data_IF_042733656804
#
_entry.id   IF_042733656804
#
_cell.length_a   1.000
_cell.length_b   1.000
_cell.length_c   1.000
_cell.angle_alpha   90.00
_cell.angle_beta   90.00
_cell.angle_gamma   90.00
#
_symmetry.space_group_name_H-M   'P 1'
#
loop_
_entity.id
_entity.type
_entity.pdbx_description
1 polymer ?
#
# COMPACT_ATOMS: atom_id res chain seq x y z
N UNK A 1 47.74 35.64 -11.89
CA UNK A 1 47.22 36.62 -11.17
C UNK A 1 45.43 35.88 -11.49
N UNK A 2 45.05 36.15 -13.03
CA UNK A 2 43.92 35.09 -13.84
C UNK A 2 43.20 33.84 -13.30
N UNK A 3 44.13 33.07 -13.52
CA UNK A 3 43.82 31.76 -12.87
C UNK A 3 43.71 31.40 -11.91
N UNK A 4 44.49 32.04 -10.68
CA UNK A 4 44.00 32.08 -9.51
C UNK A 4 43.04 32.71 -8.65
N UNK A 5 42.70 33.71 -9.49
CA UNK A 5 40.93 34.40 -9.28
C UNK A 5 39.97 33.10 -9.88
N UNK A 6 39.63 32.55 -10.86
CA UNK A 6 38.93 31.41 -11.50
C UNK A 6 39.48 30.57 -10.47
N UNK A 7 39.93 29.48 -10.16
CA UNK A 7 40.40 28.43 -9.62
C UNK A 7 39.84 28.93 -7.78
N UNK A 8 39.90 30.40 -7.65
CA UNK A 8 38.98 30.58 -6.31
C UNK A 8 37.33 30.81 -6.59
N UNK A 9 37.03 31.31 -7.23
CA UNK A 9 35.45 31.32 -8.34
C UNK A 9 35.35 30.15 -8.09
N UNK A 10 35.81 29.17 -8.30
CA UNK A 10 35.27 27.53 -8.77
C UNK A 10 35.15 26.52 -7.85
N UNK A 11 36.30 27.05 -6.84
CA UNK A 11 36.24 26.54 -5.20
C UNK A 11 34.42 27.15 -4.30
N UNK A 12 34.88 28.16 -4.38
CA UNK A 12 33.69 28.75 -3.72
C UNK A 12 32.31 28.32 -4.30
N UNK A 13 31.99 28.58 -5.90
CA UNK A 13 30.73 27.82 -6.13
C UNK A 13 30.56 26.17 -5.62
N UNK A 14 31.99 25.48 -6.28
CA UNK A 14 31.75 24.16 -6.00
C UNK A 14 31.22 23.88 -4.16
N UNK A 15 31.83 24.89 -3.37
CA UNK A 15 31.29 24.77 -1.98
C UNK A 15 30.03 25.44 -1.63
N UNK A 16 29.19 26.44 -2.25
CA UNK A 16 28.01 26.50 -2.60
C UNK A 16 27.07 25.38 -2.55
N UNK A 17 27.34 24.92 -4.27
CA UNK A 17 26.46 23.78 -4.68
C UNK A 17 26.59 22.57 -3.54
N UNK A 18 27.43 22.48 -2.62
CA UNK A 18 27.57 20.82 -2.21
C UNK A 18 26.89 21.53 -0.99
N UNK A 19 26.81 22.70 -0.54
CA UNK A 19 26.17 23.04 1.07
C UNK A 19 24.40 22.73 0.60
N UNK A 20 23.84 23.30 -0.65
CA UNK A 20 23.06 23.24 -1.20
C UNK A 20 22.41 22.35 -1.24
N UNK A 21 22.63 21.15 -1.94
CA UNK A 21 22.83 19.83 -1.99
C UNK A 21 22.41 18.97 -0.54
N UNK A 22 23.46 19.40 0.25
CA UNK A 22 23.40 18.89 1.98
C UNK A 22 22.25 19.40 2.11
N UNK A 23 21.89 20.62 2.46
CA UNK A 23 21.01 21.25 3.09
C UNK A 23 19.45 20.65 2.66
N UNK A 24 19.08 20.51 1.13
CA UNK A 24 18.43 19.67 0.44
C UNK A 24 18.19 18.43 1.04
N UNK A 25 19.31 17.60 0.92
CA UNK A 25 18.75 16.34 1.33
C UNK A 25 18.87 16.18 3.19
N UNK A 26 19.17 17.26 3.39
CA UNK A 26 18.78 16.89 5.08
C UNK A 26 17.59 17.10 5.48
N UNK A 27 17.11 18.02 4.30
CA UNK A 27 15.48 18.64 4.80
C UNK A 27 14.88 17.40 4.04
N UNK A 28 15.11 16.77 3.39
CA UNK A 28 14.20 15.75 2.94
C UNK A 28 14.35 14.23 3.84
N UNK A 29 15.55 14.05 4.20
CA UNK A 29 15.97 13.04 5.29
C UNK A 29 15.07 13.06 6.70
N UNK A 30 15.39 15.31 7.16
CA UNK A 30 14.69 14.75 8.00
C UNK A 30 13.08 15.02 8.14
N UNK A 31 12.52 14.93 6.90
CA UNK A 31 10.99 14.60 6.46
C UNK A 31 10.62 13.53 6.76
N UNK A 32 11.75 12.62 6.10
CA UNK A 32 11.16 10.95 5.94
C UNK A 32 11.22 10.57 7.37
N UNK A 33 12.46 11.01 8.21
CA UNK A 33 12.37 10.41 9.80
C UNK A 33 11.20 10.88 10.59
N UNK A 34 11.09 11.99 10.03
CA UNK A 34 9.98 12.76 11.00
C UNK A 34 8.18 11.94 10.82
N UNK A 35 8.02 11.61 9.70
CA UNK A 35 7.18 10.93 9.11
C UNK A 35 7.35 9.12 9.81
N UNK A 36 8.46 8.57 9.67
CA UNK A 36 8.76 7.55 10.03
C UNK A 36 8.64 6.97 11.43
N UNK A 37 9.20 8.22 12.43
CA UNK A 37 9.14 8.18 14.02
C UNK A 37 7.83 8.78 14.72
N UNK A 38 7.03 9.32 13.51
CA UNK A 38 5.11 10.03 14.18
C UNK A 38 5.30 11.12 14.37
N UNK A 39 6.55 12.57 14.42
CA UNK A 39 6.43 13.01 14.85
C UNK A 39 5.40 14.19 14.55
N UNK A 40 5.14 14.30 13.49
CA UNK A 40 3.92 15.31 12.84
C UNK A 40 3.03 14.96 12.68
N UNK A 41 2.37 13.65 12.72
CA UNK A 41 0.84 13.11 12.08
C UNK A 41 -0.17 13.54 13.44
N UNK A 42 -0.71 14.25 12.98
CA UNK A 42 -2.18 14.46 14.17
C UNK A 42 -3.02 13.11 13.89
N UNK A 43 -3.22 12.78 15.17
CA UNK A 43 -4.05 11.50 15.99
C UNK A 43 -5.82 11.87 15.77
N UNK A 44 -6.49 11.53 15.45
CA UNK A 44 -8.05 11.41 15.51
C UNK A 44 -8.71 10.01 15.78
N UNK A 45 -9.99 10.28 16.27
CA UNK A 45 -10.70 9.06 16.87
C UNK A 45 -10.91 7.92 15.17
N UNK A 46 -11.12 6.92 15.29
CA UNK A 46 -11.31 6.13 14.17
C UNK A 46 -12.51 6.45 13.28
N UNK A 47 -13.48 6.86 14.14
CA UNK A 47 -14.93 7.27 13.68
C UNK A 47 -14.57 8.47 12.82
N UNK A 48 -14.31 9.35 13.27
CA UNK A 48 -13.58 10.76 12.54
C UNK A 48 -13.26 10.70 11.13
N UNK A 49 -11.90 10.21 11.62
CA UNK A 49 -10.69 9.24 10.21
C UNK A 49 -11.85 8.82 9.15
N UNK A 50 -12.76 7.64 9.79
CA UNK A 50 -13.75 6.93 8.60
C UNK A 50 -14.86 7.97 8.00
N UNK A 51 -14.83 9.39 8.91
CA UNK A 51 -15.86 10.06 8.22
C UNK A 51 -15.15 11.09 7.55
N UNK A 52 -14.04 11.57 7.70
CA UNK A 52 -13.01 12.09 6.62
C UNK A 52 -12.45 11.24 5.21
N UNK A 53 -12.87 10.08 5.19
CA UNK A 53 -12.20 9.33 4.20
C UNK A 53 -13.43 8.71 3.45
N UNK A 54 -14.64 8.19 3.92
CA UNK A 54 -15.94 7.72 3.32
C UNK A 54 -16.77 8.27 2.20
N UNK A 55 -16.46 9.62 2.02
CA UNK A 55 -17.15 10.34 0.66
C UNK A 55 -16.07 10.05 -0.64
N UNK A 56 -14.78 10.03 -0.50
CA UNK A 56 -14.15 9.45 -1.26
C UNK A 56 -13.59 7.57 -1.49
N UNK A 57 -14.77 7.04 -0.98
CA UNK A 57 -14.99 6.07 -1.15
C UNK A 57 -15.47 5.40 -2.37
N UNK A 58 -14.92 4.96 -3.29
CA UNK A 58 -15.75 4.05 -4.80
C UNK A 58 -16.47 2.74 -4.04
N UNK A 59 -17.16 2.18 -4.48
CA UNK A 59 -18.01 1.30 -4.32
C UNK A 59 -18.25 0.36 -4.78
N UNK A 60 -18.33 -0.74 -5.72
CA UNK A 60 -18.66 -1.68 -6.80
C UNK A 60 -19.27 -2.59 -6.10
N UNK A 61 -20.74 -2.90 -6.73
CA UNK A 61 -21.24 -4.36 -5.78
C UNK A 61 -22.08 -4.68 -7.24
N UNK A 62 -21.56 -6.64 -7.00
CA UNK A 62 -22.68 -7.38 -7.42
C UNK A 62 -24.00 -6.88 -7.97
N UNK A 63 -24.68 -7.10 -9.03
CA UNK A 63 -25.78 -6.25 -8.97
C UNK A 63 -26.55 -7.42 -8.13
N UNK A 64 -26.66 -8.90 -8.12
CA UNK A 64 -27.65 -9.66 -7.77
C UNK A 64 -26.68 -10.18 -6.64
N UNK A 65 -27.75 -10.35 -5.38
CA UNK A 65 -27.54 -10.88 -3.75
C UNK A 65 -27.68 -9.64 -2.95
N UNK A 66 -27.41 -10.04 -1.86
CA UNK A 66 -27.61 -9.20 -0.22
C UNK A 66 -26.68 -8.85 0.79
N UNK A 67 -25.86 -10.10 0.33
CA UNK A 67 -24.56 -9.80 1.10
C UNK A 67 -23.58 -10.28 0.21
N UNK A 68 -22.24 -9.74 -0.03
CA UNK A 68 -20.96 -10.13 -0.41
C UNK A 68 -19.79 -10.19 0.08
N UNK A 69 -18.67 -11.40 0.15
CA UNK A 69 -17.72 -11.10 0.22
C UNK A 69 -17.06 -9.77 -0.50
N UNK A 70 -15.96 -9.06 0.43
CA UNK A 70 -15.81 -7.86 0.31
C UNK A 70 -14.47 -7.89 0.17
N UNK A 71 -14.37 -6.98 -0.74
CA UNK A 71 -12.40 -6.85 -1.30
C UNK A 71 -12.34 -5.07 -0.58
N UNK A 72 -11.67 -4.29 0.15
CA UNK A 72 -11.29 -3.11 0.41
C UNK A 72 -9.65 -3.09 -0.16
N UNK A 73 -10.16 -1.78 -1.12
CA UNK A 73 -8.84 -2.01 -2.04
C UNK A 73 -8.05 -0.69 -2.05
N UNK A 74 -6.42 -0.43 -1.68
CA UNK A 74 -5.94 0.53 -1.34
C UNK A 74 -4.88 0.86 -2.52
N UNK A 75 -4.90 2.24 -3.19
CA UNK A 75 -4.38 2.87 -4.56
C UNK A 75 -2.70 2.34 -3.99
N UNK A 76 -2.27 2.60 -4.98
CA UNK A 76 -0.50 2.85 -4.89
C UNK A 76 -0.11 4.89 -4.85
N UNK A 77 1.09 4.75 -4.21
CA UNK A 77 1.35 6.31 -3.82
C UNK A 77 0.91 7.19 -4.79
N UNK A 78 0.59 6.89 -5.90
CA UNK A 78 -0.23 8.48 -6.63
C UNK A 78 -1.22 8.86 -6.36
N UNK A 79 -2.37 8.02 -5.60
CA UNK A 79 -3.82 8.18 -5.66
C UNK A 79 -4.05 7.03 -6.31
N UNK A 80 -5.60 7.27 -6.59
CA UNK A 80 -6.50 6.60 -7.28
C UNK A 80 -5.90 6.30 -8.72
N UNK A 81 -6.48 5.57 -9.63
CA UNK A 81 -6.12 5.30 -10.89
C UNK A 81 -6.97 4.41 -11.79
N UNK A 82 -7.33 4.66 -12.74
CA UNK A 82 -8.41 4.13 -13.45
C UNK A 82 -7.91 2.61 -14.05
N UNK A 83 -7.18 2.20 -13.68
CA UNK A 83 -6.54 1.20 -13.72
C UNK A 83 -7.44 -0.19 -12.83
N UNK A 84 -7.78 0.82 -11.29
CA UNK A 84 -8.30 0.12 -10.39
C UNK A 84 -9.96 -0.20 -10.59
N UNK A 85 -10.47 0.64 -11.44
CA UNK A 85 -11.80 0.27 -11.68
C UNK A 85 -12.17 -0.93 -12.39
N UNK A 86 -11.07 -1.43 -13.66
CA UNK A 86 -10.79 -2.65 -13.87
C UNK A 86 -10.65 -3.68 -13.06
N UNK A 87 -10.69 -3.40 -11.83
CA UNK A 87 -10.71 -4.55 -10.70
C UNK A 87 -11.30 -4.72 -9.95
N UNK A 88 -12.14 -3.78 -9.53
CA UNK A 88 -13.86 -3.54 -9.02
C UNK A 88 -14.77 -4.15 -10.44
N UNK A 89 -14.46 -4.08 -11.41
CA UNK A 89 -15.15 -4.43 -12.70
C UNK A 89 -15.47 -5.88 -12.89
N UNK A 90 -13.83 -6.46 -12.31
CA UNK A 90 -13.15 -7.72 -11.98
C UNK A 90 -13.72 -8.24 -10.67
N UNK A 91 -14.03 -7.97 -9.85
CA UNK A 91 -14.48 -8.32 -8.66
C UNK A 91 -16.04 -8.52 -8.82
N UNK A 92 -16.61 -7.85 -9.02
CA UNK A 92 -17.93 -7.20 -9.55
C UNK A 92 -18.72 -8.27 -10.23
N UNK A 93 -17.98 -8.84 -10.99
CA UNK A 93 -18.23 -9.44 -12.01
C UNK A 93 -18.07 -11.11 -11.59
N UNK A 94 -17.44 -11.53 -11.17
CA UNK A 94 -16.99 -12.51 -9.92
C UNK A 94 -17.92 -12.73 -8.46
N UNK A 95 -18.96 -11.69 -8.18
CA UNK A 95 -19.72 -12.31 -7.20
C UNK A 95 -19.20 -11.26 -6.29
N UNK A 96 -18.02 -10.38 -6.09
CA UNK A 96 -17.43 -9.84 -5.11
C UNK A 96 -17.97 -8.80 -4.67
N UNK A 97 -18.30 -7.51 -3.85
CA UNK A 97 -17.98 -6.32 -3.62
C UNK A 97 -16.82 -5.71 -3.49
N UNK A 98 -16.67 -4.64 -3.70
CA UNK A 98 -15.40 -3.64 -3.35
C UNK A 98 -15.50 -2.11 -3.34
N UNK A 99 -14.37 -2.38 -1.88
CA UNK A 99 -14.61 -0.62 -1.45
C UNK A 99 -12.94 -0.09 -1.77
N UNK A 100 -12.79 0.72 -3.17
CA UNK A 100 -11.54 1.28 -3.28
C UNK A 100 -11.75 2.64 -2.19
N UNK A 101 -10.51 3.05 -1.72
CA UNK A 101 -10.02 4.17 -1.08
C UNK A 101 -9.00 4.69 -1.23
N UNK A 102 -9.79 5.82 -1.32
CA UNK A 102 -8.39 7.15 -1.70
C UNK A 102 -8.47 7.95 -0.51
N UNK A 103 -6.95 7.56 -0.34
CA UNK A 103 -6.07 8.11 1.09
C UNK A 103 -5.65 9.43 0.10
N UNK A 104 -5.87 9.71 -0.83
CA UNK A 104 -4.92 11.35 -0.96
C UNK A 104 -6.10 12.51 -1.59
N UNK A 105 -7.21 12.28 -2.27
CA UNK A 105 -7.74 13.15 -2.13
C UNK A 105 -8.65 13.55 -0.66
N UNK A 106 -8.83 13.28 0.27
CA UNK A 106 -9.68 14.01 1.36
C UNK A 106 -8.08 14.38 2.02
N UNK A 107 -7.24 14.04 1.73
CA UNK A 107 -6.02 14.82 2.56
C UNK A 107 -5.42 16.34 1.42
N UNK A 108 -6.80 16.69 0.19
CA UNK A 108 -6.19 17.73 -0.65
C UNK A 108 -4.76 17.04 -1.54
N UNK A 109 -4.92 16.06 -1.47
CA UNK A 109 -3.11 15.15 -2.59
C UNK A 109 -3.74 15.33 -3.81
N UNK A 110 -2.97 16.17 -4.81
CA UNK A 110 -3.10 15.93 -6.43
C UNK A 110 -2.17 14.81 -6.78
N UNK A 111 -2.73 14.23 -7.75
CA UNK A 111 -2.04 13.17 -8.19
C UNK A 111 -0.29 13.60 -8.37
N UNK A 112 -0.15 14.79 -8.84
CA UNK A 112 1.49 15.17 -8.81
C UNK A 112 1.95 15.35 -7.65
N UNK A 113 0.71 15.90 -6.47
CA UNK A 113 1.40 16.01 -5.00
C UNK A 113 2.09 14.92 -4.66
N UNK A 114 0.84 13.64 -4.64
CA UNK A 114 0.86 12.60 -4.07
C UNK A 114 2.27 11.24 -4.64
N UNK A 115 2.85 11.87 -5.97
CA UNK A 115 3.63 11.26 -6.76
C UNK A 115 5.12 11.95 -6.47
N UNK A 116 4.87 13.35 -5.49
CA UNK A 116 6.33 13.67 -5.49
C UNK A 116 6.74 13.23 -3.40
N UNK A 117 5.73 13.07 -2.90
CA UNK A 117 5.50 13.32 -1.46
C UNK A 117 5.55 11.91 -0.98
N UNK A 118 4.50 11.13 -1.29
CA UNK A 118 4.02 9.92 -1.07
C UNK A 118 4.92 9.00 -1.77
N UNK A 119 5.14 8.80 -2.67
CA UNK A 119 5.98 7.83 -3.78
C UNK A 119 7.66 8.12 -2.89
N UNK A 120 8.13 9.36 -2.50
CA UNK A 120 9.55 9.63 -2.16
C UNK A 120 9.07 8.79 -0.68
N UNK A 121 8.10 8.62 0.37
CA UNK A 121 8.19 8.20 1.54
C UNK A 121 8.01 9.45 2.65
N UNK A 122 7.90 11.09 1.64
CA UNK A 122 7.84 12.01 2.74
C UNK A 122 6.81 12.12 3.49
N UNK A 123 5.09 11.76 3.03
CA UNK A 123 4.20 12.14 3.27
C UNK A 123 3.40 10.74 3.58
N UNK A 124 2.36 10.18 4.30
CA UNK A 124 1.63 9.44 4.05
C UNK A 124 2.25 7.97 4.04
N UNK A 125 3.14 7.72 4.81
CA UNK A 125 3.95 6.54 5.53
C UNK A 125 3.25 5.29 5.30
N UNK A 126 3.70 4.12 5.41
CA UNK A 126 2.53 2.71 5.55
C UNK A 126 2.06 2.73 7.03
N UNK A 127 2.61 3.10 8.28
CA UNK A 127 2.12 3.10 9.41
C UNK A 127 1.21 4.36 9.50
N UNK A 128 0.84 5.62 9.09
CA UNK A 128 0.08 6.41 9.00
C UNK A 128 -1.00 6.13 8.11
N UNK A 129 -0.92 5.56 6.91
CA UNK A 129 -1.93 4.99 6.31
C UNK A 129 -2.46 3.47 6.58
N UNK A 130 -1.93 3.30 7.58
CA UNK A 130 -2.57 2.03 8.52
C UNK A 130 -4.07 2.28 9.22
N UNK A 131 -3.93 3.64 9.77
CA UNK A 131 -5.27 4.35 9.84
C UNK A 131 -6.01 4.25 9.08
N UNK A 132 -6.02 4.40 7.88
CA UNK A 132 -6.97 4.51 6.77
C UNK A 132 -7.98 2.87 6.82
N UNK A 133 -7.02 1.78 7.02
CA UNK A 133 -7.07 0.44 7.00
C UNK A 133 -8.32 0.15 8.22
N UNK A 134 -7.83 0.25 9.63
CA UNK A 134 -8.06 0.47 10.92
C UNK A 134 -9.65 1.34 10.96
N UNK A 135 -10.04 2.73 10.26
CA UNK A 135 -10.93 2.94 10.45
C UNK A 135 -12.11 2.60 9.81
N UNK A 136 -11.55 2.00 8.78
CA UNK A 136 -12.53 1.44 7.64
C UNK A 136 -13.24 0.01 8.29
N UNK A 137 -11.88 -0.88 8.66
CA UNK A 137 -12.55 -2.19 9.13
C UNK A 137 -13.16 -1.81 10.56
N UNK A 138 -12.95 -0.88 11.21
CA UNK A 138 -13.57 -1.08 12.46
C UNK A 138 -15.01 -0.46 12.45
N UNK A 139 -15.48 0.06 11.13
CA UNK A 139 -16.66 1.11 10.67
C UNK A 139 -17.32 0.42 9.24
N UNK A 140 -17.13 -1.47 9.38
CA UNK A 140 -17.97 -1.80 8.35
C UNK A 140 -19.52 -2.10 8.56
N UNK A 141 -19.56 -2.01 9.86
CA UNK A 141 -21.48 -2.21 9.99
C UNK A 141 -22.36 -1.11 9.79
N UNK A 142 -21.85 -0.34 8.98
CA UNK A 142 -22.19 1.35 8.51
C UNK A 142 -22.79 0.43 6.74
N UNK A 143 -22.42 -0.48 6.11
CA UNK A 143 -22.85 -1.36 5.11
C UNK A 143 -23.62 -2.58 5.23
N UNK A 144 -24.94 -2.66 5.37
CA UNK A 144 -25.37 -3.79 5.51
C UNK A 144 -25.17 -4.77 4.54
N UNK A 145 -24.58 -4.16 3.21
CA UNK A 145 -24.50 -5.98 2.04
C UNK A 145 -22.84 -6.47 2.54
N UNK A 146 -22.22 -5.78 3.39
CA UNK A 146 -21.06 -6.69 3.49
C UNK A 146 -21.23 -8.22 4.29
N UNK A 147 -20.83 -9.04 3.77
CA UNK A 147 -20.13 -10.32 4.34
C UNK A 147 -19.11 -9.95 5.39
N UNK A 148 -19.48 -9.43 6.37
CA UNK A 148 -18.49 -9.51 7.40
C UNK A 148 -17.20 -11.01 8.09
N UNK A 149 -17.68 -11.84 6.97
CA UNK A 149 -17.32 -12.96 7.51
C UNK A 149 -16.11 -13.39 6.60
N UNK A 150 -16.19 -12.22 5.52
CA UNK A 150 -15.40 -12.15 4.00
C UNK A 150 -15.08 -11.34 3.79
N UNK A 151 -14.07 -10.36 4.89
CA UNK A 151 -13.47 -9.39 4.29
C UNK A 151 -11.84 -9.28 3.81
N UNK A 152 -11.67 -9.17 2.55
CA UNK A 152 -10.71 -9.61 1.78
C UNK A 152 -9.84 -7.90 2.13
N UNK A 153 -8.62 -7.46 1.73
CA UNK A 153 -7.58 -6.38 1.40
C UNK A 153 -6.82 -6.79 0.28
N UNK A 154 -6.98 -5.95 -0.48
CA UNK A 154 -5.87 -5.71 -1.67
C UNK A 154 -5.46 -4.17 -1.92
N UNK A 155 -3.78 -4.20 -1.75
CA UNK A 155 -2.82 -3.13 -2.09
C UNK A 155 -2.33 -3.31 -3.10
N UNK A 156 -1.88 -2.09 -3.87
CA UNK A 156 -0.94 -2.12 -4.76
C UNK A 156 0.41 -1.17 -4.91
N UNK A 157 1.03 -1.64 -4.63
CA UNK A 157 3.10 -0.21 -4.21
C UNK A 157 2.94 -0.22 -3.13
N UNK A 158 2.58 1.03 -2.89
CA UNK A 158 2.29 1.82 -1.80
C UNK A 158 1.03 1.19 -1.20
N UNK A 159 -0.28 0.90 -1.18
CA UNK A 159 -1.28 0.33 -0.67
C UNK A 159 -0.99 -0.96 -0.20
N UNK A 160 -0.32 -1.35 -0.91
CA UNK A 160 0.31 -3.09 -0.13
C UNK A 160 1.45 -2.89 0.87
N UNK A 161 2.13 -2.10 0.87
CA UNK A 161 3.28 -1.84 1.71
C UNK A 161 2.34 -1.10 3.08
N UNK A 162 0.79 -0.54 2.65
CA UNK A 162 0.43 -0.01 4.22
C UNK A 162 -0.24 -1.21 4.73
N UNK A 163 -1.11 -1.82 3.99
CA UNK A 163 -1.45 -3.12 4.46
C UNK A 163 -0.33 -4.04 5.14
N UNK A 164 0.85 -4.37 4.53
CA UNK A 164 2.16 -4.54 5.37
C UNK A 164 2.09 -4.15 6.84
N UNK A 165 2.45 -3.13 6.71
CA UNK A 165 2.61 -2.26 8.01
C UNK A 165 1.28 -2.40 9.57
N UNK A 166 0.17 -2.41 8.34
CA UNK A 166 -0.80 -2.63 9.37
C UNK A 166 -1.14 -4.15 9.68
N UNK A 167 -0.39 -5.31 9.35
CA UNK A 167 -0.34 -6.45 9.87
C UNK A 167 0.17 -6.63 11.35
N UNK A 168 1.17 -5.49 11.07
CA UNK A 168 2.10 -5.21 12.32
C UNK A 168 1.78 -4.83 13.24
N UNK A 169 1.03 -3.96 13.26
CA UNK A 169 -0.35 -2.86 14.22
C UNK A 169 -0.73 -4.04 15.11
N UNK A 170 -0.55 -3.42 16.78
CA UNK A 170 -1.16 -4.09 17.68
C UNK A 170 -1.23 -2.92 19.15
N UNK A 171 -1.64 -3.34 20.30
CA UNK A 171 -2.09 -2.83 21.66
C UNK A 171 -0.37 -1.57 21.78
N UNK A 172 0.78 -1.95 21.63
CA UNK A 172 2.33 -1.33 21.50
C UNK A 172 2.54 -0.53 20.20
N UNK A 173 1.46 -1.02 19.02
CA UNK A 173 2.42 -0.30 17.98
C UNK A 173 1.12 -0.18 17.23
N UNK A 174 0.64 1.15 17.31
CA UNK A 174 -0.49 1.66 16.64
C UNK A 174 -0.34 2.44 15.39
N UNK A 175 -1.37 2.60 14.67
CA UNK A 175 -1.39 3.74 13.55
C UNK A 175 -0.94 4.93 13.92
N UNK A 176 0.17 5.73 13.05
CA UNK A 176 0.45 6.85 13.73
C UNK A 176 -0.59 7.95 13.58
N UNK A 177 -1.78 7.86 13.42
CA UNK A 177 -2.67 8.94 13.36
C UNK A 177 -4.18 8.61 13.91
N UNK A 178 -4.29 7.39 14.65
CA UNK A 178 -5.00 6.79 15.15
C UNK A 178 -5.21 6.94 16.80
N UNK A 179 -5.87 7.51 17.36
CA UNK A 179 -6.20 7.92 19.08
C UNK A 179 -6.47 6.23 20.06
N UNK A 180 -7.34 6.10 19.35
CA UNK A 180 -8.29 4.59 19.88
C UNK A 180 -8.22 3.49 19.08
N UNK A 181 -6.79 3.31 18.66
CA UNK A 181 -7.15 1.94 18.39
C UNK A 181 -6.55 0.49 19.27
N UNK A 182 -7.62 -0.19 18.72
CA UNK A 182 -7.76 -1.63 19.84
C UNK A 182 -7.69 -2.31 18.91
N UNK A 183 -7.02 -3.46 19.36
CA UNK A 183 -6.91 -4.75 18.01
C UNK A 183 -7.83 -5.73 17.99
N UNK A 184 -8.77 -6.15 19.28
CA UNK A 184 -10.08 -6.67 19.51
C UNK A 184 -11.19 -5.79 18.77
N UNK A 185 -11.20 -4.52 17.96
CA UNK A 185 -11.82 -4.18 17.35
C UNK A 185 -11.75 -4.58 15.54
N UNK A 186 -10.81 -5.17 15.32
CA UNK A 186 -10.35 -5.17 13.79
C UNK A 186 -11.46 -7.05 14.13
N UNK A 187 -11.92 -6.76 12.61
CA UNK A 187 -12.78 -8.16 12.63
C UNK A 187 -11.61 -9.04 11.70
N UNK A 188 -12.21 -10.43 11.34
CA UNK A 188 -11.56 -11.44 10.98
C UNK A 188 -10.85 -11.01 9.41
N UNK A 189 -9.93 -11.21 9.17
CA UNK A 189 -9.58 -10.60 7.93
C UNK A 189 -9.03 -12.06 7.02
N UNK A 190 -10.32 -12.38 6.31
CA UNK A 190 -9.83 -13.92 5.26
C UNK A 190 -8.74 -14.07 4.32
N UNK A 191 -8.25 -12.78 4.08
CA UNK A 191 -7.10 -13.10 2.81
C UNK A 191 -6.77 -11.77 2.90
N UNK A 192 -4.97 -11.60 2.24
CA UNK A 192 -4.81 -10.57 1.61
C UNK A 192 -4.26 -10.46 0.45
N UNK A 193 -4.29 -9.77 -0.60
CA UNK A 193 -3.81 -9.33 -1.70
C UNK A 193 -2.74 -8.54 -2.41
N UNK A 194 -1.88 -8.55 -2.51
CA UNK A 194 -1.01 -7.36 -2.67
C UNK A 194 -0.11 -7.38 -3.81
N UNK A 195 0.26 -6.38 -4.95
CA UNK A 195 0.87 -6.25 -5.90
C UNK A 195 1.96 -5.66 -6.06
N UNK A 196 3.11 -5.88 -5.97
CA UNK A 196 4.39 -5.39 -6.10
C UNK A 196 4.73 -4.31 -4.68
N UNK A 197 4.48 -5.00 -3.62
CA UNK A 197 4.68 -3.95 -2.48
C UNK A 197 6.04 -3.69 -2.13
N UNK A 198 6.08 -2.49 -1.40
CA UNK A 198 7.39 -1.96 -1.25
C UNK A 198 8.29 -2.88 0.22
N UNK A 199 8.69 -3.40 0.47
CA UNK A 199 9.38 -4.34 0.94
C UNK A 199 10.66 -3.81 2.06
N UNK A 200 11.54 -2.89 1.44
CA UNK A 200 12.35 -2.07 1.98
C UNK A 200 12.29 -1.91 3.29
N UNK A 201 13.66 -1.03 4.12
CA UNK A 201 13.56 -0.78 5.16
C UNK A 201 12.85 0.14 5.83
N UNK A 202 12.12 1.04 5.21
CA UNK A 202 10.75 1.71 5.88
C UNK A 202 9.32 0.88 6.12
N UNK A 203 9.39 -0.07 5.95
CA UNK A 203 8.50 -1.22 6.05
C UNK A 203 8.57 -1.75 7.24
N UNK A 204 7.79 -1.53 8.40
CA UNK A 204 7.53 -1.94 9.22
C UNK A 204 7.78 -3.70 9.76
N UNK A 205 6.93 -4.39 8.59
CA UNK A 205 7.38 -6.21 8.65
C UNK A 205 8.79 -6.54 8.86
N UNK A 206 9.87 -5.56 8.39
CA UNK A 206 11.35 -5.76 8.22
C UNK A 206 11.54 -6.21 9.94
N UNK A 207 10.85 -5.33 10.80
CA UNK A 207 11.22 -4.93 12.73
C UNK A 207 10.46 -5.82 13.39
N UNK A 208 8.59 -6.01 13.07
CA UNK A 208 7.94 -6.46 13.89
C UNK A 208 6.99 -8.03 13.24
N UNK A 209 6.91 -8.55 13.84
CA UNK A 209 6.08 -10.08 13.10
C UNK A 209 4.94 -9.07 12.69
N UNK A 210 3.87 -10.16 12.23
CA UNK A 210 2.65 -9.63 11.74
C UNK A 210 1.54 -10.25 13.21
N UNK A 211 0.62 -9.51 13.44
CA UNK A 211 -0.41 -9.88 14.48
C UNK A 211 -1.10 -11.28 14.33
N UNK A 212 -1.84 -11.60 13.51
CA UNK A 212 -1.96 -12.67 12.81
C UNK A 212 -1.07 -13.01 11.46
N UNK A 213 -1.45 -14.81 11.19
CA UNK A 213 -0.93 -15.61 10.40
C UNK A 213 -1.54 -15.41 8.83
N UNK A 214 -2.54 -14.28 8.80
CA UNK A 214 -3.65 -13.86 7.43
C UNK A 214 -3.13 -14.68 6.09
N UNK A 215 -4.06 -15.56 5.64
CA UNK A 215 -3.56 -16.32 4.77
C UNK A 215 -3.19 -14.90 3.55
N UNK A 216 -2.19 -14.79 2.51
CA UNK A 216 -1.74 -13.82 1.68
C UNK A 216 -1.49 -14.18 0.24
N UNK A 217 -1.64 -13.80 -0.53
CA UNK A 217 -0.93 -13.99 -1.78
C UNK A 217 -0.70 -12.36 -2.29
N UNK A 218 0.85 -12.39 -3.19
CA UNK A 218 1.51 -11.49 -3.19
C UNK A 218 1.61 -11.65 -4.98
N UNK A 219 1.61 -10.81 -5.94
CA UNK A 219 2.50 -10.61 -6.99
C UNK A 219 3.94 -9.70 -7.21
N UNK A 220 4.78 -10.24 -7.40
CA UNK A 220 6.02 -9.66 -7.32
C UNK A 220 6.45 -9.28 -8.91
N UNK A 221 6.71 -8.61 -9.09
CA UNK A 221 7.41 -7.65 -10.85
C UNK A 221 8.98 -8.81 -10.82
N UNK A 222 9.15 -9.16 -11.95
CA UNK A 222 10.59 -9.50 -11.78
C UNK A 222 11.63 -8.63 -12.37
N UNK A 223 10.84 -7.41 -13.08
CA UNK A 223 11.94 -6.42 -13.72
C UNK A 223 11.04 -4.96 -13.19
N UNK A 224 10.82 -5.04 -11.62
CA UNK A 224 10.61 -3.79 -10.75
C UNK A 224 11.13 -2.85 -10.72
N UNK A 225 11.77 -1.91 -11.70
CA UNK A 225 12.79 -0.97 -11.18
C UNK A 225 12.21 0.34 -10.96
N UNK A 226 10.70 0.34 -10.29
CA UNK A 226 10.86 1.77 -9.79
C UNK A 226 11.17 2.74 -8.40
N UNK A 227 12.28 1.65 -7.89
CA UNK A 227 12.56 2.52 -6.99
C UNK A 227 13.63 1.05 -5.84
N UNK A 228 14.38 1.64 -5.51
CA UNK A 228 15.35 0.33 -4.30
C UNK A 228 14.49 -0.26 -3.92
N UNK A 229 13.39 0.36 -3.33
CA UNK A 229 12.58 -0.23 -2.08
C UNK A 229 11.18 -1.06 -2.64
N UNK A 230 11.48 -1.55 -4.09
CA UNK A 230 10.70 -2.54 -5.13
C UNK A 230 11.17 -3.45 -5.21
N UNK A 231 12.22 -3.71 -4.81
CA UNK A 231 13.24 -4.55 -5.93
C UNK A 231 12.38 -6.03 -4.63
N UNK A 232 12.25 -7.24 -6.06
CA UNK A 232 11.40 -7.90 -5.72
C UNK A 232 11.95 -9.16 -4.76
N UNK A 233 13.74 -9.21 -4.69
CA UNK A 233 14.36 -9.68 -3.68
C UNK A 233 14.05 -9.76 -2.00
N UNK A 234 13.97 -8.40 -2.29
CA UNK A 234 13.71 -7.93 -0.70
C UNK A 234 12.60 -8.48 -0.62
N UNK A 235 11.37 -8.31 -1.07
CA UNK A 235 10.14 -9.21 -0.05
C UNK A 235 10.06 -10.86 -0.32
N UNK A 236 11.12 -11.21 -1.63
CA UNK A 236 10.85 -13.04 -1.02
C UNK A 236 12.24 -13.26 -0.05
N UNK A 237 12.98 -12.25 0.32
CA UNK A 237 13.53 -12.59 1.57
C UNK A 237 12.91 -12.29 2.63
N UNK A 238 11.86 -11.46 2.90
CA UNK A 238 11.04 -10.96 4.13
C UNK A 238 10.13 -12.14 4.26
N UNK A 239 9.45 -12.50 3.32
CA UNK A 239 8.66 -13.86 3.13
C UNK A 239 8.87 -14.77 3.32
N UNK A 240 9.78 -15.60 2.83
CA UNK A 240 10.77 -16.55 3.08
C UNK A 240 11.03 -16.94 4.65
N UNK A 241 11.32 -15.58 5.20
CA UNK A 241 11.79 -15.68 6.67
C UNK A 241 10.37 -15.45 7.80
N UNK A 242 9.59 -15.04 7.36
CA UNK A 242 7.72 -15.09 7.55
C UNK A 242 7.15 -16.39 7.53
N UNK A 243 7.42 -17.24 6.65
CA UNK A 243 6.81 -18.52 6.50
C UNK A 243 7.82 -19.91 6.72
N UNK A 244 8.88 -19.38 7.61
CA UNK A 244 9.67 -20.36 8.36
C UNK A 244 9.31 -21.48 8.79
N UNK A 245 8.22 -21.20 9.91
CA UNK A 245 7.28 -22.13 10.82
C UNK A 245 6.03 -22.67 9.98
N UNK A 246 5.71 -21.68 9.40
CA UNK A 246 4.16 -22.48 8.59
C UNK A 246 3.97 -21.01 7.26
N UNK A 247 3.88 -21.68 6.06
CA UNK A 247 3.07 -21.05 5.29
C UNK A 247 1.65 -20.45 5.43
N UNK A 248 1.96 -19.05 5.17
CA UNK A 248 0.77 -17.95 4.87
C UNK A 248 0.78 -17.28 4.23
N UNK A 249 1.85 -17.67 3.39
CA UNK A 249 1.78 -16.25 2.06
C UNK A 249 2.41 -17.00 1.13
N UNK A 250 1.81 -16.77 -0.07
CA UNK A 250 1.86 -17.56 -1.33
C UNK A 250 2.46 -16.29 -2.16
N UNK A 251 3.87 -16.30 -2.63
CA UNK A 251 4.07 -15.19 -3.40
C UNK A 251 4.46 -15.94 -4.77
N UNK A 252 4.16 -14.73 -5.94
CA UNK A 252 4.56 -15.61 -7.76
C UNK A 252 5.20 -14.12 -8.02
N UNK A 253 6.72 -14.46 -8.70
CA UNK A 253 7.39 -13.62 -9.31
C UNK A 253 6.87 -13.87 -10.67
N UNK A 254 6.08 -12.80 -10.90
CA UNK A 254 5.75 -12.76 -12.19
C UNK A 254 6.93 -12.03 -13.86
N UNK A 255 7.03 -13.11 -14.61
CA UNK A 255 7.94 -12.97 -15.74
C UNK A 255 7.51 -11.65 -16.87
N UNK A 256 8.57 -11.41 -17.04
CA UNK A 256 8.88 -9.68 -18.11
C UNK A 256 7.61 -9.29 -17.43
N UNK A 257 7.52 -8.91 -16.09
CA UNK A 257 6.72 -7.65 -15.40
C UNK A 257 7.16 -6.56 -15.19
N UNK A 258 7.27 -5.02 -15.27
CA UNK A 258 7.56 -3.99 -14.54
C UNK A 258 6.23 -3.82 -13.44
N UNK A 259 7.26 -3.11 -12.86
CA UNK A 259 5.98 -2.30 -11.81
C UNK A 259 4.80 -1.86 -12.34
N UNK A 260 3.23 -2.22 -11.80
CA UNK A 260 2.34 -1.90 -12.30
C UNK A 260 2.02 -2.11 -13.58
N UNK A 261 2.93 -4.35 -13.62
CA UNK A 261 2.22 -4.82 -14.75
C UNK A 261 0.75 -4.97 -15.44
N UNK A 262 -0.28 -4.86 -14.32
CA UNK A 262 -1.57 -4.93 -14.49
C UNK A 262 -2.10 -4.04 -14.86
N UNK A 263 -1.87 -2.31 -15.77
CA UNK A 263 -2.15 -1.76 -15.96
C UNK A 263 -2.24 -1.12 -17.21
N UNK A 264 -3.43 -1.67 -18.11
CA UNK A 264 -3.44 -0.87 -19.36
C UNK A 264 -3.32 0.30 -19.68
N UNK A 265 -3.27 1.22 -18.77
CA UNK A 265 -3.61 3.23 -19.50
C UNK A 265 -2.26 3.62 -17.97
N UNK A 266 -1.93 3.30 -17.90
CA UNK A 266 -0.67 3.20 -16.80
C UNK A 266 0.87 3.86 -17.85
N UNK A 267 0.76 4.89 -18.40
CA UNK A 267 1.75 5.08 -20.01
C UNK A 267 3.11 6.29 -18.73
N UNK A 268 4.23 5.18 -18.78
CA UNK A 268 5.39 5.80 -18.44
C UNK A 268 6.75 4.94 -18.52
N UNK A 269 7.87 5.63 -19.04
CA UNK A 269 8.55 5.16 -19.24
C UNK A 269 8.71 3.68 -18.45
N UNK A 270 9.28 2.78 -18.91
CA UNK A 270 9.78 1.37 -17.98
C UNK A 270 8.94 0.69 -17.38
N UNK A 271 7.71 1.37 -17.32
CA UNK A 271 6.24 0.53 -17.09
C UNK A 271 5.31 -0.04 -18.59
N UNK A 272 5.13 -1.22 -18.24
CA UNK A 272 4.29 -1.99 -19.64
C UNK A 272 4.05 -2.94 -18.97
N UNK A 273 2.57 -2.94 -19.99
CA UNK A 273 1.64 -3.88 -19.40
C UNK A 273 1.81 -5.56 -19.80
N UNK A 274 1.32 -6.50 -18.87
CA UNK A 274 1.64 -7.80 -18.81
C UNK A 274 0.28 -8.10 -18.61
N UNK A 275 -0.45 -9.02 -20.02
CA UNK A 275 -1.53 -9.60 -19.92
C UNK A 275 -1.45 -10.84 -19.65
N UNK A 276 -0.59 -11.18 -19.95
CA UNK A 276 -0.32 -13.09 -19.12
C UNK A 276 -0.56 -12.80 -17.48
N UNK A 277 0.70 -11.98 -17.12
CA UNK A 277 0.78 -11.90 -15.44
C UNK A 277 -0.91 -11.03 -15.24
N UNK A 278 -1.10 -10.36 -15.44
CA UNK A 278 -2.62 -9.98 -15.08
C UNK A 278 -3.65 -11.03 -15.07
N UNK A 279 -3.82 -11.86 -16.50
CA UNK A 279 -4.86 -13.20 -16.01
C UNK A 279 -4.33 -14.12 -15.49
N UNK A 280 -3.62 -14.39 -15.39
CA UNK A 280 -2.60 -14.82 -14.01
C UNK A 280 -3.50 -14.69 -12.70
N UNK A 281 -2.43 -13.56 -12.21
CA UNK A 281 -2.79 -13.03 -11.26
C UNK A 281 -4.38 -12.70 -10.85
N UNK A 282 -5.65 -12.63 -11.90
CA UNK A 282 -6.90 -12.61 -12.09
C UNK A 282 -7.08 -14.28 -11.12
N UNK A 283 -6.92 -15.01 -12.00
CA UNK A 283 -7.19 -16.34 -12.15
C UNK A 283 -7.07 -16.88 -10.60
N UNK A 284 -5.60 -16.59 -9.89
CA UNK A 284 -4.98 -16.57 -8.66
C UNK A 284 -5.91 -16.53 -7.86
N UNK A 285 -6.26 -15.18 -7.59
CA UNK A 285 -7.33 -14.18 -6.93
C UNK A 285 -8.49 -14.76 -6.49
N UNK A 286 -9.72 -15.22 -7.75
CA UNK A 286 -10.72 -15.90 -7.74
C UNK A 286 -10.41 -17.08 -6.54
N UNK A 287 -9.23 -18.20 -7.11
CA UNK A 287 -9.23 -19.19 -6.02
C UNK A 287 -8.79 -19.13 -4.94
N UNK A 288 -8.10 -17.85 -4.64
CA UNK A 288 -7.40 -17.44 -3.60
C UNK A 288 -9.30 -17.48 -2.25
N UNK A 289 -9.68 -16.65 -2.86
CA UNK A 289 -10.88 -15.64 -2.20
C UNK A 289 -12.17 -17.36 -1.65
N UNK A 290 -11.77 -18.21 -2.95
CA UNK A 290 -13.01 -19.18 -2.67
C UNK A 290 -11.96 -20.27 -1.84
N UNK A 291 -11.07 -20.33 -2.02
CA UNK A 291 -10.77 -21.52 -0.93
C UNK A 291 -10.57 -21.20 0.92
N UNK A 292 -10.66 -19.52 0.96
CA UNK A 292 -10.26 -19.04 2.05
C UNK A 292 -11.84 -18.93 2.87
N UNK A 293 -12.84 -18.81 1.67
CA UNK A 293 -14.36 -18.68 2.33
C UNK A 293 -14.65 -20.09 2.76
N UNK A 294 -14.11 -21.14 2.26
CA UNK A 294 -15.03 -22.42 2.37
C UNK A 294 -14.50 -23.47 3.86
N UNK A 295 -12.97 -23.03 4.24
CA UNK A 295 -12.74 -23.15 5.52
C UNK A 295 -13.24 -23.35 6.91
N UNK A 296 -14.45 -22.61 6.78
CA UNK A 296 -15.06 -22.36 8.21
C UNK A 296 -16.39 -23.34 8.13
N UNK A 297 -16.52 -24.45 7.01
CA UNK A 297 -17.65 -25.25 7.26
C UNK A 297 -17.35 -26.58 7.71
#
# INVERSE_FOLDING_TARGET
>A
IFMYFILRIFKWSFIILFSLIFLILGNYFSKVFAGYYRLNVEQVYASDHFNFLKSHFEIVKPELGQKFPTVIMFHACGGPYPYLDSWQKFFSDNGIASIQVDSAGPRGMTRRTAIRTVCSGVDLQGQERAGDVYSILTNLNQYSWIDKENIFLAGWSHGAYTLMDFMTMNDNLIPSNILDFDQQFIPKIKGKITFYPHCGILNLSQKYPWRTKTPSIVFLADQDGFGLATQPTDCIDLFDSMNKEEKYIDYYLMENSTHVFDSEIYIRRGIVYNKESTDFAKNKIISFIKSSGSKDN
#
